data_IF_539482087683
#
_entry.id   IF_539482087683
#
_cell.length_a   1.000
_cell.length_b   1.000
_cell.length_c   1.000
_cell.angle_alpha   90.00
_cell.angle_beta   90.00
_cell.angle_gamma   90.00
#
_symmetry.space_group_name_H-M   'P 1'
#
loop_
_entity.id
_entity.type
_entity.pdbx_description
1 polymer ?
#
# COMPACT_ATOMS: atom_id res chain seq x y z
N UNK A 1 6.83 -11.92 -12.76
CA UNK A 1 7.01 -10.41 -12.39
C UNK A 1 6.68 -9.50 -11.76
N UNK A 2 6.60 -8.97 -10.67
CA UNK A 2 5.67 -8.28 -9.44
C UNK A 2 5.03 -7.65 -9.73
N UNK A 3 4.08 -7.68 -9.22
CA UNK A 3 2.70 -6.27 -9.86
C UNK A 3 2.49 -5.72 -8.68
N UNK A 4 1.81 -5.04 -8.15
CA UNK A 4 1.07 -4.32 -7.07
C UNK A 4 -0.16 -5.20 -6.96
N UNK A 5 -1.03 -5.71 -7.93
CA UNK A 5 -2.21 -6.36 -7.29
C UNK A 5 -1.31 -7.71 -6.57
N UNK A 6 -0.48 -8.28 -7.02
CA UNK A 6 -0.17 -9.21 -6.39
C UNK A 6 0.22 -8.72 -4.78
N UNK A 7 1.37 -7.51 -4.84
CA UNK A 7 1.56 -6.84 -3.47
C UNK A 7 0.18 -6.68 -2.34
N UNK A 8 -0.85 -6.17 -2.95
CA UNK A 8 -2.12 -6.40 -2.05
C UNK A 8 -2.57 -7.10 -1.58
N UNK A 9 -2.51 -8.27 -2.67
CA UNK A 9 -3.49 -9.53 -2.10
C UNK A 9 -2.25 -10.45 -1.43
N UNK A 10 -1.14 -10.35 -1.09
CA UNK A 10 0.05 -11.12 -0.50
C UNK A 10 0.01 -10.11 1.30
N UNK A 11 -0.15 -9.07 0.93
CA UNK A 11 -0.25 -8.36 2.48
C UNK A 11 -1.73 -8.54 2.67
N UNK A 12 -2.51 -8.57 2.29
CA UNK A 12 -4.11 -8.32 3.03
C UNK A 12 -4.23 -9.98 3.36
N UNK A 13 -3.45 -10.96 2.72
CA UNK A 13 -3.49 -12.46 3.56
C UNK A 13 -2.87 -12.50 4.43
N UNK A 14 -1.63 -11.87 4.83
CA UNK A 14 -0.50 -11.65 5.68
C UNK A 14 -0.86 -10.66 6.94
N UNK A 15 -2.43 -10.12 6.77
CA UNK A 15 -2.39 -9.39 7.60
C UNK A 15 -4.10 -9.37 8.06
N UNK A 16 -4.28 -10.32 7.54
CA UNK A 16 -6.19 -11.22 7.82
C UNK A 16 -7.50 -10.13 7.47
N UNK A 17 -7.26 -9.46 6.37
CA UNK A 17 -7.50 -8.33 6.26
C UNK A 17 -8.43 -8.52 4.85
N UNK A 18 -9.70 -8.00 4.03
CA UNK A 18 -9.93 -7.97 3.05
C UNK A 18 -8.76 -7.12 1.94
N UNK A 19 -8.30 -7.97 0.61
CA UNK A 19 -8.09 -6.35 0.08
C UNK A 19 -8.60 -5.39 -0.58
N UNK A 20 -9.95 -5.11 -1.04
CA UNK A 20 -10.33 -3.78 -0.70
C UNK A 20 -10.37 -2.55 0.34
N UNK A 21 -9.75 -3.40 1.45
CA UNK A 21 -9.48 -2.64 2.99
C UNK A 21 -8.13 -1.66 2.53
N UNK A 22 -7.53 -2.26 1.74
CA UNK A 22 -5.87 -1.62 1.50
C UNK A 22 -6.51 -0.13 0.87
N UNK A 23 -7.61 -0.40 -0.17
CA UNK A 23 -8.08 0.84 -1.29
C UNK A 23 -9.40 1.67 -0.29
N UNK A 24 -9.80 1.03 0.78
CA UNK A 24 -10.60 1.29 1.56
C UNK A 24 -10.25 2.76 2.18
N UNK A 25 -11.26 3.35 2.61
CA UNK A 25 -11.26 4.74 3.40
C UNK A 25 -11.09 4.17 5.33
N UNK A 26 -11.54 3.29 5.62
CA UNK A 26 -11.57 2.65 7.24
C UNK A 26 -9.58 2.91 7.76
N UNK A 27 -9.36 3.41 8.46
CA UNK A 27 -8.02 3.73 9.12
C UNK A 27 -7.93 3.05 10.58
N UNK A 28 -8.85 2.04 10.92
CA UNK A 28 -7.93 1.08 12.37
C UNK A 28 -6.32 1.04 12.06
N UNK A 29 -5.86 0.87 13.28
CA UNK A 29 -4.35 1.23 12.78
C UNK A 29 -3.49 0.18 12.53
N UNK A 30 -4.11 -1.08 12.71
CA UNK A 30 -4.01 -2.59 11.55
C UNK A 30 -4.45 -2.24 10.19
N UNK A 31 -5.33 -2.03 9.87
CA UNK A 31 -5.36 -1.75 8.37
C UNK A 31 -4.78 -0.13 7.58
N UNK A 32 -4.40 0.42 8.47
CA UNK A 32 -3.40 1.98 8.36
C UNK A 32 -2.10 0.91 7.65
N UNK A 33 -1.36 0.50 8.68
CA UNK A 33 0.04 -0.08 8.94
C UNK A 33 -0.30 -1.19 7.67
N UNK A 34 -1.45 -1.89 7.14
CA UNK A 34 -1.24 -3.17 6.36
C UNK A 34 -1.23 -2.68 5.03
N UNK A 35 -1.70 -1.50 4.90
CA UNK A 35 -1.64 -0.44 3.39
C UNK A 35 -0.80 0.25 3.40
N UNK A 36 0.28 0.76 4.30
CA UNK A 36 0.99 1.33 3.97
C UNK A 36 2.36 0.46 3.77
N UNK A 37 2.68 -0.45 4.30
CA UNK A 37 3.48 -1.90 3.88
C UNK A 37 3.30 -2.17 2.73
N UNK A 38 1.77 -2.50 1.89
CA UNK A 38 1.66 -2.75 0.40
C UNK A 38 2.36 -1.40 -0.44
N UNK A 39 2.40 -0.29 0.40
CA UNK A 39 2.62 0.94 -0.91
C UNK A 39 4.29 1.05 -0.77
N UNK A 40 4.52 0.70 0.52
CA UNK A 40 6.09 0.47 0.41
C UNK A 40 6.76 -0.61 -0.16
N UNK A 41 6.03 -1.70 -0.29
CA UNK A 41 6.32 -3.04 -1.10
C UNK A 41 6.24 -2.75 -2.47
N UNK A 42 5.26 -1.71 -2.83
CA UNK A 42 5.10 -1.61 -4.21
C UNK A 42 6.07 -0.43 -4.98
N UNK A 43 6.59 0.39 -4.26
CA UNK A 43 7.88 0.87 -4.76
C UNK A 43 9.11 0.26 -4.93
N UNK A 44 9.15 -0.79 -3.57
CA UNK A 44 10.53 -1.30 -3.85
C UNK A 44 10.38 -2.37 -4.88
N UNK A 45 9.97 -3.25 -5.31
CA UNK A 45 9.63 -4.33 -5.73
C UNK A 45 9.26 -4.42 -7.21
N UNK A 46 8.41 -3.10 -7.47
CA UNK A 46 7.94 -3.07 -9.12
C UNK A 46 8.11 -1.87 -10.04
N UNK A 47 8.94 -0.99 -9.26
CA UNK A 47 9.51 -0.05 -10.35
C UNK A 47 8.31 1.00 -11.15
N UNK A 48 7.15 1.05 -10.36
CA UNK A 48 5.90 1.84 -10.68
C UNK A 48 6.18 3.12 -9.97
N UNK A 49 5.30 4.11 -10.73
CA UNK A 49 5.60 5.53 -10.09
C UNK A 49 4.50 6.25 -9.15
N UNK A 50 5.28 6.84 -8.31
CA UNK A 50 4.27 7.34 -7.03
C UNK A 50 2.57 7.12 -7.28
N UNK A 51 2.59 8.03 -8.34
CA UNK A 51 1.40 8.13 -9.39
C UNK A 51 0.08 6.65 -9.54
N UNK A 52 1.15 6.06 -10.03
CA UNK A 52 0.73 4.50 -10.43
C UNK A 52 -0.07 3.74 -9.14
N UNK A 53 1.37 4.03 -8.12
CA UNK A 53 0.61 3.47 -6.68
C UNK A 53 -0.46 3.94 -6.33
N UNK A 54 -0.42 5.24 -6.27
CA UNK A 54 -1.44 6.14 -5.90
C UNK A 54 -3.02 5.50 -6.31
N UNK A 55 -2.88 5.40 -7.27
CA UNK A 55 -3.96 5.01 -8.49
C UNK A 55 -4.62 3.83 -8.05
N UNK A 56 -3.27 2.40 -7.56
CA UNK A 56 -3.46 1.03 -7.63
C UNK A 56 -4.64 1.31 -6.13
N UNK A 57 -3.89 2.32 -5.03
CA UNK A 57 -4.66 2.26 -3.66
C UNK A 57 -5.55 3.27 -3.25
N UNK A 58 -6.43 3.78 -4.50
CA UNK A 58 -7.30 4.55 -4.37
C UNK A 58 -7.18 5.59 -3.91
N UNK A 59 -5.94 6.64 -4.01
CA UNK A 59 -5.67 8.28 -3.35
C UNK A 59 -5.18 8.93 -4.45
N UNK A 60 -5.86 9.93 -4.83
CA UNK A 60 -5.73 10.69 -5.49
C UNK A 60 -4.61 11.64 -5.41
N UNK A 61 -3.86 11.78 -4.22
CA UNK A 61 -2.53 12.17 -3.70
C UNK A 61 -1.11 11.43 -3.96
N UNK A 62 -0.42 11.47 -4.57
CA UNK A 62 0.63 10.49 -4.79
C UNK A 62 1.48 11.28 -3.22
N UNK A 63 1.66 11.86 -2.53
CA UNK A 63 1.98 11.91 -1.07
C UNK A 63 1.65 11.26 -0.04
N UNK A 64 0.41 10.79 -0.41
CA UNK A 64 0.38 9.68 0.33
C UNK A 64 0.80 8.07 0.69
N UNK A 65 1.56 8.07 -0.77
CA UNK A 65 2.43 7.08 -0.91
C UNK A 65 3.82 6.93 -0.40
N UNK A 66 4.28 8.88 -0.08
CA UNK A 66 5.58 8.89 0.47
C UNK A 66 5.19 8.76 1.51
N UNK A 67 4.55 9.49 2.01
CA UNK A 67 3.60 9.47 3.84
C UNK A 67 4.07 8.37 4.12
N UNK A 68 3.34 7.58 3.05
CA UNK A 68 3.09 5.30 3.64
C UNK A 68 5.16 4.72 3.75
N UNK A 69 5.36 5.03 2.85
CA UNK A 69 6.94 4.98 2.72
C UNK A 69 7.73 5.50 3.90
N UNK A 70 7.79 6.56 4.03
CA UNK A 70 8.32 6.98 5.08
C UNK A 70 8.14 6.76 6.12
N UNK A 71 6.95 6.44 6.84
CA UNK A 71 5.94 5.86 8.03
C UNK A 71 7.09 4.30 8.62
N UNK A 72 7.00 3.25 6.68
CA UNK A 72 7.52 2.02 7.12
C UNK A 72 9.13 2.31 7.33
N UNK A 73 9.65 2.77 6.86
CA UNK A 73 11.51 3.03 7.23
C UNK A 73 11.65 3.68 8.45
N UNK A 74 10.99 4.35 9.06
CA UNK A 74 11.03 4.56 10.41
C UNK A 74 10.32 4.31 11.71
N UNK A 75 9.73 3.25 11.09
CA UNK A 75 9.30 2.06 11.84
C UNK A 75 10.11 0.96 12.25
#
# INVERSE_FOLDING_TARGET
QITIELIQQVTAESFGIPVSSLSGNKRTSEIALARQVAMYLSRDMTGTTLQQIGYAFNRKDHTTVIHACKKIEES
#
